data_IF_023829054329
#
_entry.id   IF_023829054329
#
_cell.length_a   1.000
_cell.length_b   1.000
_cell.length_c   1.000
_cell.angle_alpha   90.00
_cell.angle_beta   90.00
_cell.angle_gamma   90.00
#
_symmetry.space_group_name_H-M   'P 1'
#
loop_
_entity.id
_entity.type
_entity.pdbx_description
1 polymer ?
#
# COMPACT_ATOMS: atom_id res chain seq x y z
N UNK A 1 8.50 -16.15 -6.53
CA UNK A 1 7.52 -14.60 -6.03
C UNK A 1 9.38 -14.17 -5.58
N UNK A 2 9.53 -12.85 -6.07
CA UNK A 2 10.42 -11.83 -5.59
C UNK A 2 9.88 -10.42 -5.86
N UNK A 3 9.26 -9.58 -4.74
CA UNK A 3 9.88 -7.95 -5.57
C UNK A 3 10.85 -7.12 -4.65
N UNK A 4 11.16 -6.29 -5.72
CA UNK A 4 11.94 -4.83 -4.71
C UNK A 4 11.40 -4.10 -5.39
N UNK A 5 10.85 -2.97 -4.58
CA UNK A 5 10.40 -1.72 -5.21
C UNK A 5 11.41 -0.59 -4.43
N UNK A 6 11.65 0.64 -5.28
CA UNK A 6 12.35 2.10 -4.54
C UNK A 6 12.14 3.14 -4.87
N UNK A 7 11.97 3.80 -4.17
CA UNK A 7 11.40 5.09 -4.25
C UNK A 7 12.37 6.09 -4.08
N UNK A 8 12.57 6.84 -4.45
CA UNK A 8 13.96 8.35 -4.20
C UNK A 8 13.20 9.57 -3.95
N UNK A 9 11.86 10.18 -4.80
CA UNK A 9 11.46 11.29 -4.65
C UNK A 9 10.57 11.24 -3.05
N UNK A 10 10.75 12.11 -2.36
CA UNK A 10 10.28 12.59 -1.30
C UNK A 10 8.69 12.85 -1.36
N UNK A 11 8.30 13.33 -2.32
CA UNK A 11 6.72 13.78 -2.41
C UNK A 11 5.89 12.20 -2.84
N UNK A 12 6.68 11.23 -3.68
CA UNK A 12 6.30 9.85 -3.89
C UNK A 12 5.98 9.34 -2.34
N UNK A 13 7.49 9.43 -2.00
CA UNK A 13 7.53 8.73 -0.42
C UNK A 13 6.35 9.46 0.55
N UNK A 14 5.72 10.57 1.02
CA UNK A 14 5.00 11.31 1.34
C UNK A 14 3.73 10.91 1.03
N UNK A 15 3.49 10.44 -0.01
CA UNK A 15 2.13 10.33 -0.95
C UNK A 15 1.59 8.95 -0.63
N UNK A 16 2.68 8.16 -0.60
CA UNK A 16 3.02 6.41 -0.23
C UNK A 16 2.54 6.39 1.26
N UNK A 17 2.97 6.79 2.07
CA UNK A 17 2.83 7.46 3.38
C UNK A 17 1.44 7.89 3.78
N UNK A 18 1.09 8.53 3.23
CA UNK A 18 -0.55 9.20 3.40
C UNK A 18 -0.92 8.14 3.00
N UNK A 19 -1.27 7.62 2.12
CA UNK A 19 -2.08 6.45 1.41
C UNK A 19 -2.68 5.30 2.20
N UNK A 20 -1.18 5.07 2.46
CA UNK A 20 -1.40 3.48 4.16
C UNK A 20 -1.74 4.05 5.18
N UNK A 21 -1.39 5.27 5.49
CA UNK A 21 -2.31 5.97 6.93
C UNK A 21 -3.93 6.39 7.00
N UNK A 22 -4.45 6.48 5.23
CA UNK A 22 -5.61 6.34 5.33
C UNK A 22 -6.24 4.87 5.28
N UNK A 23 -5.41 4.09 4.51
CA UNK A 23 -6.30 2.53 4.84
C UNK A 23 -5.70 2.35 6.32
N UNK A 24 -5.08 2.31 6.80
CA UNK A 24 -5.00 1.83 8.01
C UNK A 24 -6.52 2.24 9.12
N UNK A 25 -6.66 3.63 9.05
CA UNK A 25 -7.60 4.11 9.47
C UNK A 25 -9.02 3.42 9.01
N UNK A 26 -9.04 2.96 7.75
CA UNK A 26 -10.14 2.34 7.27
C UNK A 26 -10.26 0.96 7.49
N UNK A 27 -9.16 -0.11 7.51
CA UNK A 27 -9.09 -1.33 8.12
C UNK A 27 -8.03 -1.58 8.57
N UNK A 28 -8.41 -3.20 9.30
CA UNK A 28 -7.30 -3.76 10.24
C UNK A 28 -6.23 -4.21 9.07
N UNK A 29 -6.67 -5.08 8.29
CA UNK A 29 -6.48 -6.17 7.02
C UNK A 29 -6.09 -5.26 5.32
N UNK A 30 -5.54 -5.66 4.85
CA UNK A 30 -5.54 -5.07 3.49
C UNK A 30 -4.65 -6.23 2.85
N UNK A 31 -5.29 -6.46 1.27
CA UNK A 31 -4.32 -6.98 0.45
C UNK A 31 -3.76 -6.33 -0.35
N UNK A 32 -2.31 -6.25 -0.40
CA UNK A 32 -1.36 -5.72 -1.31
C UNK A 32 -1.51 -6.75 -2.73
N UNK A 33 -2.02 -6.24 -4.26
CA UNK A 33 -1.40 -6.40 -5.23
C UNK A 33 -0.40 -6.16 -5.66
N UNK A 34 0.65 -6.99 -6.33
CA UNK A 34 1.84 -6.52 -6.84
C UNK A 34 1.36 -6.87 -8.60
N UNK A 35 1.58 -6.00 -9.14
CA UNK A 35 1.44 -6.18 -10.60
C UNK A 35 2.71 -5.12 -11.59
N UNK A 36 3.39 -5.87 -12.67
CA UNK A 36 4.13 -5.30 -13.13
C UNK A 36 4.37 -3.82 -13.30
N UNK A 37 2.68 -3.60 -13.46
CA UNK A 37 2.39 -2.18 -14.21
C UNK A 37 1.82 -0.93 -13.07
N UNK A 38 1.69 -1.81 -11.91
CA UNK A 38 0.59 -1.41 -10.86
C UNK A 38 0.87 -2.08 -9.53
N UNK A 39 0.73 -1.41 -8.18
CA UNK A 39 0.44 -1.32 -7.06
C UNK A 39 -0.77 -1.34 -6.54
N UNK A 40 -1.42 -2.35 -6.26
CA UNK A 40 -2.99 -2.38 -5.45
C UNK A 40 -3.31 -2.55 -3.93
N UNK A 41 -3.82 -1.72 -3.80
CA UNK A 41 -4.42 -1.45 -2.15
C UNK A 41 -5.87 -2.45 -2.02
N UNK A 42 -6.50 -3.35 -1.60
CA UNK A 42 -7.69 -3.83 -1.79
C UNK A 42 -7.90 -4.50 0.02
N UNK A 43 -9.33 -3.56 0.02
CA UNK A 43 -10.10 -3.64 1.53
C UNK A 43 -11.39 -4.21 1.05
N UNK A 44 -11.43 -5.68 0.74
CA UNK A 44 -12.94 -6.23 0.54
C UNK A 44 -13.68 -5.91 1.23
N UNK A 45 -15.11 -5.37 0.93
CA UNK A 45 -16.54 -5.43 2.08
C UNK A 45 -16.80 -6.44 2.81
N UNK A 46 -16.28 -5.91 4.07
CA UNK A 46 -17.31 -7.15 5.10
C UNK A 46 -18.17 -7.46 4.77
N UNK A 47 -19.02 -8.26 4.68
CA UNK A 47 -20.53 -8.85 4.38
C UNK A 47 -21.14 -8.96 5.85
N UNK A 48 -21.67 -7.46 5.88
CA UNK A 48 -23.02 -6.92 7.02
C UNK A 48 -23.10 -5.63 7.20
N UNK A 49 -24.75 -5.28 7.64
CA UNK A 49 -25.11 -4.18 7.83
C UNK A 49 -23.91 -3.51 8.72
N UNK A 50 -23.20 -2.93 8.21
CA UNK A 50 -21.92 -2.23 9.01
C UNK A 50 -20.77 -2.35 9.09
N UNK A 51 -20.20 -3.45 7.85
CA UNK A 51 -19.12 -4.04 7.63
C UNK A 51 -17.98 -2.62 6.81
N UNK A 52 -16.97 -3.13 6.74
CA UNK A 52 -15.66 -2.26 6.70
C UNK A 52 -15.65 -1.81 4.55
N UNK A 53 -15.52 -0.66 4.62
CA UNK A 53 -16.09 -0.25 3.32
C UNK A 53 -14.76 -0.94 2.62
N UNK A 54 -15.42 -0.89 1.35
CA UNK A 54 -14.82 -1.65 0.22
C UNK A 54 -13.39 -0.82 -0.18
N UNK A 55 -12.21 -0.88 -0.09
CA UNK A 55 -11.26 0.17 -1.04
C UNK A 55 -10.59 -0.36 -1.54
N UNK A 56 -10.41 0.29 -3.36
CA UNK A 56 -9.86 -0.15 -4.42
C UNK A 56 -8.65 1.27 -4.36
N UNK A 57 -7.38 0.76 -4.22
CA UNK A 57 -6.60 1.96 -4.41
C UNK A 57 -5.30 1.65 -5.01
N UNK A 58 -5.17 2.38 -6.32
CA UNK A 58 -4.09 1.90 -7.61
C UNK A 58 -3.52 3.03 -7.05
N UNK A 59 -1.60 2.30 -7.82
CA UNK A 59 -0.56 3.07 -7.62
C UNK A 59 -0.41 2.76 -8.77
N UNK A 60 0.10 3.35 -10.16
CA UNK A 60 0.71 3.15 -10.93
C UNK A 60 2.23 3.41 -10.57
N UNK A 61 3.06 2.42 -10.99
CA UNK A 61 4.68 1.92 -10.85
C UNK A 61 5.63 2.86 -11.01
N UNK A 62 5.63 3.08 -12.47
CA UNK A 62 6.12 4.54 -12.96
C UNK A 62 6.24 5.72 -12.38
N UNK A 63 5.43 6.38 -11.71
CA UNK A 63 4.92 7.56 -11.16
C UNK A 63 5.86 7.51 -9.61
N UNK A 64 5.97 6.41 -8.65
CA UNK A 64 6.25 6.24 -7.47
C UNK A 64 7.78 6.18 -7.71
N UNK A 65 8.31 4.81 -8.28
CA UNK A 65 9.43 3.58 -8.44
C UNK A 65 10.14 4.70 -9.11
N UNK A 66 11.56 4.31 -8.83
CA UNK A 66 12.94 4.43 -9.79
C UNK A 66 13.47 3.23 -10.30
N UNK A 67 12.99 2.18 -9.41
CA UNK A 67 13.60 0.89 -9.40
C UNK A 67 12.41 -0.02 -9.10
N UNK A 68 11.60 -0.78 -9.85
CA UNK A 68 10.66 -1.82 -9.35
C UNK A 68 10.75 -2.79 -10.28
N UNK A 69 11.54 -4.22 -9.66
CA UNK A 69 11.47 -5.60 -10.19
C UNK A 69 10.80 -6.84 -9.25
N UNK A 70 9.98 -7.69 -10.09
CA UNK A 70 9.06 -8.25 -9.72
C UNK A 70 9.30 -9.49 -10.02
N UNK A 71 8.93 -10.63 -10.06
CA UNK A 71 8.78 -11.95 -10.00
C UNK A 71 7.63 -12.51 -9.44
N UNK A 72 6.39 -13.05 -10.36
CA UNK A 72 5.40 -13.45 -10.14
C UNK A 72 5.48 -14.81 -9.45
N UNK A 73 4.43 -15.21 -9.71
CA UNK A 73 4.48 -17.27 -9.02
C UNK A 73 4.30 -18.01 -11.01
N UNK A 74 4.28 -17.37 -12.27
CA UNK A 74 4.10 -17.66 -12.99
C UNK A 74 4.23 -16.25 -14.30
N UNK A 75 5.19 -16.89 -15.44
CA UNK A 75 4.98 -15.90 -16.75
C UNK A 75 3.87 -15.23 -17.12
N UNK A 76 2.71 -16.31 -17.14
CA UNK A 76 1.42 -15.80 -17.44
C UNK A 76 0.85 -15.32 -16.50
N UNK A 77 0.68 -15.02 -15.27
CA UNK A 77 0.03 -14.71 -14.08
C UNK A 77 1.49 -14.04 -13.35
N UNK A 78 1.82 -12.51 -13.98
CA UNK A 78 3.46 -12.21 -13.11
C UNK A 78 2.41 -11.34 -12.03
N UNK A 79 1.63 -11.98 -11.11
CA UNK A 79 0.87 -10.74 -10.00
C UNK A 79 1.08 -11.61 -8.73
N UNK A 80 1.40 -10.73 -7.96
CA UNK A 80 2.00 -11.53 -6.32
C UNK A 80 0.83 -10.78 -5.05
N UNK A 81 -0.27 -11.26 -4.60
CA UNK A 81 -1.06 -11.26 -3.96
C UNK A 81 -0.92 -11.68 -2.67
N UNK A 82 -0.79 -10.61 -1.08
CA UNK A 82 -0.40 -10.69 -0.22
C UNK A 82 -1.78 -10.30 0.94
N UNK A 83 -2.09 -10.63 1.94
CA UNK A 83 -2.28 -10.08 3.34
C UNK A 83 -1.19 -9.35 3.87
N UNK A 84 -1.71 -8.14 4.75
CA UNK A 84 -1.03 -7.44 5.76
C UNK A 84 -2.11 -7.08 6.61
N UNK A 85 -1.40 -6.56 7.83
CA UNK A 85 -2.13 -5.75 8.71
C UNK A 85 -1.28 -4.23 9.04
N UNK A 86 -2.66 -3.55 8.08
CA UNK A 86 -1.99 -1.93 7.92
C UNK A 86 -1.95 -1.23 9.16
N UNK A 87 -2.37 -1.44 10.27
CA UNK A 87 -1.44 -0.80 11.40
C UNK A 87 0.03 -0.91 11.45
N UNK A 88 0.18 -2.35 11.14
CA UNK A 88 2.15 -2.33 11.36
C UNK A 88 3.04 -2.04 10.43
N UNK A 89 2.20 -1.78 9.07
CA UNK A 89 2.52 -1.53 8.11
C UNK A 89 2.68 0.69 8.25
N UNK A 90 1.56 0.86 8.55
CA UNK A 90 1.70 2.49 8.73
C UNK A 90 2.62 3.02 10.09
N UNK A 91 2.72 2.03 11.00
CA UNK A 91 3.69 2.26 11.98
C UNK A 91 5.20 2.07 11.70
N UNK A 92 5.33 1.45 10.87
CA UNK A 92 6.36 1.08 10.05
C UNK A 92 7.13 2.54 8.97
N UNK A 93 5.80 2.74 8.44
CA UNK A 93 6.17 4.28 7.83
C UNK A 93 6.02 5.82 8.67
N UNK A 94 5.16 5.39 10.14
CA UNK A 94 5.32 6.85 11.01
C UNK A 94 6.98 7.20 11.35
N UNK A 95 8.02 6.12 11.10
CA UNK A 95 9.32 6.91 11.08
C UNK A 95 10.15 7.96 9.78
N UNK A 96 8.78 7.96 8.97
CA UNK A 96 9.44 8.91 7.74
C UNK A 96 8.90 9.95 7.90
N UNK A 97 7.65 10.11 9.33
CA UNK A 97 7.64 11.61 9.52
C UNK A 97 8.05 12.43 10.35
N UNK A 98 8.99 11.60 11.14
CA UNK A 98 10.32 12.85 11.79
C UNK A 98 10.32 14.25 10.61
N UNK A 99 10.76 15.06 11.33
CA UNK A 99 11.47 16.16 11.08
C UNK A 99 12.24 16.04 9.77
N UNK A 100 13.18 14.76 9.41
CA UNK A 100 13.86 14.63 8.69
C UNK A 100 13.25 13.63 7.15
N UNK A 101 12.83 14.30 6.33
CA UNK A 101 12.50 13.56 5.02
C UNK A 101 13.31 12.20 4.76
N UNK A 102 12.90 11.18 4.61
CA UNK A 102 13.64 10.32 4.31
C UNK A 102 14.00 10.56 2.84
N UNK A 103 15.28 10.31 2.37
CA UNK A 103 15.91 10.31 0.95
C UNK A 103 15.65 9.23 0.29
N UNK A 104 15.56 7.63 1.05
CA UNK A 104 15.01 6.64 -0.15
C UNK A 104 14.09 5.78 0.82
N UNK A 105 13.22 5.05 0.03
CA UNK A 105 12.73 4.16 1.02
C UNK A 105 12.23 2.85 -0.22
N UNK A 106 13.30 1.93 0.23
CA UNK A 106 13.07 0.40 -0.77
C UNK A 106 12.27 -0.13 -0.06
N UNK A 107 11.67 -1.16 -0.96
CA UNK A 107 10.36 -1.96 -0.35
C UNK A 107 10.86 -3.55 -0.53
N UNK A 108 11.21 -4.86 -0.26
CA UNK A 108 11.36 -6.29 -0.64
C UNK A 108 10.14 -7.25 -0.21
N UNK A 109 10.33 -8.09 -0.74
CA UNK A 109 9.65 -9.41 -0.08
C UNK A 109 10.96 -9.97 -0.21
N UNK A 110 10.65 -10.27 1.10
CA UNK A 110 11.96 -11.46 2.10
C UNK A 110 11.13 -12.51 2.26
N UNK A 111 12.17 -13.90 2.57
CA UNK A 111 11.53 -14.82 3.43
C UNK A 111 13.03 -14.88 4.53
N UNK A 112 12.05 -14.50 5.56
CA UNK A 112 13.00 -14.68 6.94
C UNK A 112 12.13 -16.07 7.25
N UNK A 113 12.08 -16.03 9.09
CA UNK A 113 11.15 -16.88 9.31
C UNK A 113 9.43 -16.98 8.78
N UNK A 114 9.31 -16.18 8.38
CA UNK A 114 8.08 -16.35 7.75
C UNK A 114 8.18 -15.23 6.04
N UNK A 115 7.25 -15.22 5.19
CA UNK A 115 7.93 -14.48 4.35
C UNK A 115 7.11 -12.77 4.74
N UNK A 116 8.08 -11.44 4.76
CA UNK A 116 7.83 -10.81 4.76
C UNK A 116 7.93 -9.67 4.13
N UNK A 117 7.25 -8.08 4.21
CA UNK A 117 7.28 -6.89 3.67
C UNK A 117 8.85 -6.19 4.47
N UNK A 118 10.31 -6.57 3.74
CA UNK A 118 10.73 -5.77 4.40
C UNK A 118 11.24 -4.50 3.44
N UNK A 119 11.24 -2.96 4.71
CA UNK A 119 10.99 -2.00 4.25
C UNK A 119 12.71 -1.20 5.00
N UNK A 120 13.18 -0.82 3.80
CA UNK A 120 14.68 -0.22 4.16
C UNK A 120 14.48 1.58 3.76
N UNK A 121 14.60 2.51 4.67
CA UNK A 121 14.63 3.41 4.95
C UNK A 121 16.03 4.23 5.22
N UNK A 122 16.39 5.25 4.45
CA UNK A 122 17.44 5.72 4.42
C UNK A 122 16.96 7.58 5.20
N UNK A 123 17.20 7.80 6.32
CA UNK A 123 17.26 9.31 6.83
C UNK A 123 18.32 9.84 6.88
N UNK A 124 18.16 11.12 6.13
CA UNK A 124 19.19 12.24 6.34
C UNK A 124 19.79 12.00 7.69
N UNK A 125 21.05 12.44 7.80
CA UNK A 125 21.54 12.58 9.83
C UNK A 125 22.39 14.05 9.72
N UNK A 126 22.23 14.67 10.51
CA UNK A 126 23.14 15.63 10.79
C UNK A 126 24.43 15.70 11.17
N UNK A 127 25.07 14.06 11.53
CA UNK A 127 26.49 13.92 11.38
C UNK A 127 27.03 13.54 10.12
N UNK A 128 26.54 14.10 8.70
CA UNK A 128 26.92 13.43 7.44
C UNK A 128 26.57 11.99 7.07
N UNK A 129 26.47 11.58 7.97
CA UNK A 129 26.36 9.86 7.34
C UNK A 129 24.95 9.36 7.49
N UNK A 130 24.49 9.07 6.12
CA UNK A 130 22.57 7.99 6.47
C UNK A 130 22.52 7.35 7.00
N UNK A 131 21.22 7.38 7.82
CA UNK A 131 20.82 6.41 9.16
C UNK A 131 20.07 5.54 8.16
N UNK A 132 20.41 4.21 8.34
CA UNK A 132 19.40 3.36 7.62
C UNK A 132 18.00 2.31 8.85
N UNK A 133 17.04 2.70 8.63
CA UNK A 133 16.13 2.04 9.36
C UNK A 133 15.49 1.06 8.34
N UNK A 134 15.68 -0.50 9.07
CA UNK A 134 14.86 -1.46 8.56
C UNK A 134 14.03 -1.98 9.38
N UNK A 135 12.88 -2.38 8.57
CA UNK A 135 11.66 -2.58 9.57
C UNK A 135 11.28 -3.87 8.56
N UNK A 136 10.38 -5.51 9.40
CA UNK A 136 10.13 -6.08 8.91
C UNK A 136 8.38 -6.30 9.20
N UNK A 137 7.72 -6.91 8.29
CA UNK A 137 6.24 -6.58 8.35
C UNK A 137 5.60 -7.61 7.75
N UNK A 138 5.39 -8.99 8.65
CA UNK A 138 5.05 -9.82 8.37
C UNK A 138 3.63 -9.91 7.56
N UNK A 139 3.64 -10.78 6.28
CA UNK A 139 2.57 -10.89 5.24
C UNK A 139 2.14 -12.37 4.99
N UNK A 140 1.15 -12.60 4.75
CA UNK A 140 0.83 -13.97 4.06
C UNK A 140 0.53 -14.24 2.76
N UNK A 141 0.59 -14.74 2.26
CA UNK A 141 0.62 -14.42 1.05
C UNK A 141 -0.33 -15.68 0.38
N UNK A 142 -1.06 -14.94 -0.75
CA UNK A 142 -2.54 -15.32 -1.08
C UNK A 142 -2.53 -16.22 -2.24
N UNK A 143 -2.99 -18.25 -1.76
CA UNK A 143 -3.14 -18.57 -3.31
C UNK A 143 -3.67 -18.55 -4.14
N UNK A 144 -3.05 -18.84 -5.30
CA UNK A 144 -3.70 -18.35 -6.40
C UNK A 144 -5.48 -18.49 -6.76
N UNK A 145 -5.86 -19.79 -5.71
CA UNK A 145 -7.63 -19.74 -5.92
C UNK A 145 -8.32 -18.58 -5.59
N UNK A 146 -7.97 -17.91 -4.42
CA UNK A 146 -8.24 -16.99 -3.80
C UNK A 146 -7.98 -15.31 -4.31
N UNK A 147 -7.23 -15.32 -5.79
CA UNK A 147 -7.23 -14.12 -6.69
C UNK A 147 -8.27 -13.61 -6.66
N UNK A 148 -9.14 -14.60 -7.67
CA UNK A 148 -10.62 -13.81 -8.10
C UNK A 148 -11.40 -13.08 -7.38
N UNK A 149 -11.53 -13.27 -5.69
CA UNK A 149 -12.05 -12.40 -4.61
C UNK A 149 -11.67 -11.22 -4.97
N UNK A 150 -10.08 -10.97 -4.86
CA UNK A 150 -10.00 -9.31 -4.78
C UNK A 150 -8.99 -8.74 -6.04
N UNK A 151 -10.28 -9.22 -7.15
CA UNK A 151 -10.24 -8.55 -8.28
C UNK A 151 -10.86 -7.13 -8.36
N UNK A 152 -10.15 -6.29 -9.48
CA UNK A 152 -11.13 -4.81 -9.16
C UNK A 152 -12.29 -5.10 -9.35
N UNK A 153 -12.95 -3.86 -8.12
CA UNK A 153 -14.50 -4.15 -8.52
C UNK A 153 -14.83 -3.74 -9.83
N UNK A 154 -16.51 -4.68 -10.90
CA UNK A 154 -16.41 -4.29 -11.68
C UNK A 154 -17.70 -3.22 -11.67
N UNK A 155 -17.38 -2.31 -12.31
CA UNK A 155 -18.55 -1.43 -12.39
C UNK A 155 -19.64 -1.60 -13.38
N UNK A 156 -20.43 -2.37 -12.61
CA UNK A 156 -21.67 -3.06 -13.85
C UNK A 156 -22.87 -2.51 -13.63
N UNK A 157 -23.07 -1.11 -13.13
CA UNK A 157 -24.35 -0.51 -12.77
C UNK A 157 -23.85 0.44 -13.48
N UNK A 158 -25.08 1.18 -14.23
CA UNK A 158 -25.02 2.78 -14.86
C UNK A 158 -25.65 3.17 -13.95
N UNK A 159 -25.11 4.44 -13.50
CA UNK A 159 -25.18 5.18 -12.30
C UNK A 159 -26.30 5.94 -12.60
N UNK A 160 -27.93 6.20 -12.07
CA UNK A 160 -28.97 7.23 -12.03
C UNK A 160 -28.22 8.79 -12.26
N UNK A 161 -27.04 8.96 -11.32
CA UNK A 161 -26.80 10.16 -11.24
C UNK A 161 -25.47 9.94 -10.69
N UNK A 162 -24.51 11.03 -10.93
CA UNK A 162 -23.48 11.41 -10.36
C UNK A 162 -23.24 12.68 -10.59
N UNK A 163 -22.32 13.02 -8.96
CA UNK A 163 -21.95 14.36 -8.21
C UNK A 163 -21.15 14.82 -8.54
N UNK A 164 -20.16 15.72 -8.62
CA UNK A 164 -18.87 15.73 -8.50
C UNK A 164 -18.81 16.41 -6.94
N UNK A 165 -18.05 15.72 -5.61
CA UNK A 165 -18.30 16.42 -4.24
C UNK A 165 -17.43 17.56 -4.63
N UNK A 166 -18.18 18.80 -3.17
CA UNK A 166 -17.78 19.53 -2.86
C UNK A 166 -16.58 19.16 -2.18
N UNK A 167 -15.71 20.77 -1.83
CA UNK A 167 -14.18 20.00 -0.65
C UNK A 167 -14.25 19.33 0.54
N UNK A 168 -13.66 18.30 0.72
CA UNK A 168 -13.86 16.82 1.46
C UNK A 168 -13.90 17.51 2.90
N UNK A 169 -12.89 18.22 2.87
CA UNK A 169 -12.50 19.36 4.25
C UNK A 169 -14.10 19.33 4.61
N UNK A 170 -14.65 20.52 4.23
CA UNK A 170 -16.02 20.93 4.47
C UNK A 170 -17.18 20.38 4.35
N UNK A 171 -17.16 18.90 3.81
CA UNK A 171 -17.98 17.76 3.86
C UNK A 171 -17.51 16.85 5.24
N UNK A 172 -16.27 17.10 5.58
CA UNK A 172 -15.94 16.33 7.25
C UNK A 172 -16.63 16.81 8.62
N UNK A 173 -16.65 18.24 8.42
CA UNK A 173 -17.05 19.14 9.86
C UNK A 173 -18.70 18.76 9.52
N UNK A 174 -19.29 18.43 8.55
CA UNK A 174 -20.91 18.08 8.61
C UNK A 174 -21.05 16.72 9.09
N UNK A 175 -20.39 15.72 8.57
CA UNK A 175 -20.00 14.48 9.05
C UNK A 175 -20.32 14.26 9.90
N UNK A 176 -18.97 14.48 10.68
CA UNK A 176 -18.56 14.59 12.13
C UNK A 176 -19.11 15.11 12.99
N UNK A 177 -20.28 15.55 12.70
CA UNK A 177 -21.37 16.51 13.95
C UNK A 177 -22.59 15.89 13.84
#
# INVERSE_FOLDING_TARGET
MKFRGKMNDVMCIRQFTQLINSVSRLAKVCVLRLSPERLCLVVSEGGALGGTPGLWAELEQKHFFSEYTMEGVSLEENNIFMELQTDKLAKTLNSLRSTQSAKSLKIKLTKKLSPCLTFEIELPSVTGRPRLVVHDVPVMLIPRKLWAVHQEPRMTHQFHASIYLPPLRQLRHVVER
#
